data_IF_912267465181
#
_entry.id   IF_912267465181
#
_cell.length_a   1.000
_cell.length_b   1.000
_cell.length_c   1.000
_cell.angle_alpha   90.00
_cell.angle_beta   90.00
_cell.angle_gamma   90.00
#
_symmetry.space_group_name_H-M   'P 1'
#
loop_
_entity.id
_entity.type
_entity.pdbx_description
1 polymer ?
#
# COMPACT_ATOMS: atom_id res chain seq x y z
N UNK A 1 -5.51 -24.62 -4.08
CA UNK A 1 -5.83 -23.46 -5.38
C UNK A 1 -4.83 -22.02 -4.55
N UNK A 2 -4.58 -21.19 -5.34
CA UNK A 2 -3.55 -19.91 -5.41
C UNK A 2 -4.62 -18.75 -3.90
N UNK A 3 -3.68 -18.33 -3.92
CA UNK A 3 -4.18 -16.95 -2.35
C UNK A 3 -5.25 -16.49 -2.87
N UNK A 4 -6.23 -15.92 -2.33
CA UNK A 4 -7.73 -15.22 -2.32
C UNK A 4 -6.83 -13.89 -2.09
N UNK A 5 -6.62 -12.66 -3.20
CA UNK A 5 -6.15 -11.10 -3.08
C UNK A 5 -7.15 -10.67 -3.49
N UNK A 6 -7.41 -9.87 -2.33
CA UNK A 6 -8.14 -8.54 -2.82
C UNK A 6 -7.34 -7.79 -3.32
N UNK A 7 -7.89 -6.19 -4.32
CA UNK A 7 -7.62 -5.32 -4.83
C UNK A 7 -8.36 -3.98 -4.68
N UNK A 8 -8.47 -3.12 -3.95
CA UNK A 8 -9.14 -2.38 -3.69
C UNK A 8 -9.86 -1.81 -5.02
N UNK A 9 -11.01 -1.96 -5.82
CA UNK A 9 -11.56 -2.15 -7.29
C UNK A 9 -12.34 -0.64 -7.39
N UNK A 10 -11.98 0.64 -7.04
CA UNK A 10 -12.89 1.49 -6.85
C UNK A 10 -11.83 2.27 -7.87
N UNK A 11 -10.62 2.20 -8.18
CA UNK A 11 -9.78 3.67 -8.96
C UNK A 11 -8.68 2.92 -8.51
N UNK A 12 -7.45 3.42 -9.60
CA UNK A 12 -5.76 3.14 -9.20
C UNK A 12 -5.30 2.26 -10.50
N UNK A 13 -3.91 1.65 -9.79
CA UNK A 13 -3.29 0.62 -10.79
C UNK A 13 -4.09 -0.69 -10.23
N UNK A 14 -5.17 -0.85 -11.13
CA UNK A 14 -6.17 -2.24 -10.39
C UNK A 14 -5.46 -3.37 -11.48
N UNK A 15 -5.13 -3.33 -12.64
CA UNK A 15 -5.22 -4.25 -13.93
C UNK A 15 -3.67 -4.58 -13.58
N UNK A 16 -2.57 -3.66 -13.24
CA UNK A 16 -0.95 -4.19 -13.33
C UNK A 16 -1.03 -4.85 -12.14
N UNK A 17 -1.48 -5.03 -10.91
CA UNK A 17 -1.56 -5.54 -9.77
C UNK A 17 -2.39 -6.71 -10.26
N UNK A 18 -3.54 -6.96 -11.24
CA UNK A 18 -4.45 -8.38 -11.50
C UNK A 18 -3.23 -9.24 -12.05
N UNK A 19 -3.13 -8.77 -13.30
CA UNK A 19 -1.77 -9.39 -13.97
C UNK A 19 -0.77 -10.11 -13.04
N UNK A 20 0.13 -9.34 -12.36
CA UNK A 20 1.26 -9.72 -11.78
C UNK A 20 0.94 -11.44 -10.62
N UNK A 21 -0.20 -10.67 -10.15
CA UNK A 21 -0.78 -11.79 -9.29
C UNK A 21 -1.81 -13.13 -9.67
N UNK A 22 -1.94 -12.94 -10.94
CA UNK A 22 -2.25 -14.13 -11.77
C UNK A 22 -1.46 -14.98 -12.38
N UNK A 23 0.11 -13.85 -13.11
CA UNK A 23 1.13 -14.74 -13.27
C UNK A 23 1.98 -15.09 -12.29
N UNK A 24 1.41 -15.38 -10.79
CA UNK A 24 2.15 -15.84 -9.90
C UNK A 24 1.18 -17.16 -9.37
N UNK A 25 0.37 -17.07 -9.73
CA UNK A 25 -0.94 -18.55 -9.72
C UNK A 25 -2.03 -17.85 -8.59
N UNK A 26 -1.99 -16.74 -8.13
CA UNK A 26 -3.07 -16.00 -7.23
C UNK A 26 -4.14 -16.12 -7.52
N UNK A 27 -5.30 -15.50 -6.78
CA UNK A 27 -6.26 -15.30 -7.30
C UNK A 27 -6.77 -14.24 -7.05
N UNK A 28 -6.93 -12.94 -8.09
CA UNK A 28 -6.84 -11.73 -7.66
C UNK A 28 -8.78 -11.25 -7.88
N UNK A 29 -9.19 -10.21 -6.99
CA UNK A 29 -10.22 -10.02 -7.01
C UNK A 29 -10.37 -8.55 -6.49
N UNK A 30 -11.73 -7.72 -7.01
CA UNK A 30 -11.42 -6.35 -7.26
C UNK A 30 -13.10 -5.93 -5.84
N UNK A 31 -12.40 -5.48 -4.70
CA UNK A 31 -12.77 -5.48 -3.72
C UNK A 31 -13.65 -4.26 -3.54
N UNK A 32 -15.17 -4.28 -3.93
CA UNK A 32 -16.22 -3.19 -3.58
C UNK A 32 -16.93 -2.80 -2.12
N UNK A 33 -16.60 -4.02 -1.84
CA UNK A 33 -18.04 -4.45 -0.90
C UNK A 33 -17.51 -5.49 0.52
N UNK A 34 -18.15 -5.45 0.94
CA UNK A 34 -18.07 -6.29 2.77
C UNK A 34 -17.85 -7.52 2.39
N UNK A 35 -18.69 -7.95 1.63
CA UNK A 35 -18.71 -9.18 1.49
C UNK A 35 -17.68 -10.12 0.47
N UNK A 36 -17.62 -9.30 -0.47
CA UNK A 36 -16.29 -9.51 -1.53
C UNK A 36 -14.49 -9.47 -0.51
N UNK A 37 -14.40 -8.13 0.50
CA UNK A 37 -14.06 -8.28 1.47
C UNK A 37 -13.65 -9.14 2.53
N UNK A 38 -14.65 -9.80 2.97
CA UNK A 38 -14.61 -10.88 3.97
C UNK A 38 -14.00 -12.33 2.99
N UNK A 39 -14.30 -12.24 1.69
CA UNK A 39 -13.99 -13.66 0.68
C UNK A 39 -12.45 -13.78 0.24
N UNK A 40 -11.41 -12.37 0.49
CA UNK A 40 -10.10 -12.54 0.28
C UNK A 40 -9.21 -12.73 1.67
N UNK A 41 -8.34 -13.03 1.85
CA UNK A 41 -7.01 -13.67 2.29
C UNK A 41 -6.21 -12.39 2.58
N UNK A 42 -5.71 -11.05 1.53
CA UNK A 42 -5.02 -10.33 1.83
C UNK A 42 -5.76 -9.12 0.74
N UNK A 43 -5.26 -7.57 1.25
CA UNK A 43 -5.75 -6.49 0.39
C UNK A 43 -5.02 -5.82 -0.04
N UNK A 44 -4.72 -5.04 -1.46
CA UNK A 44 -4.09 -4.25 -1.81
C UNK A 44 -4.73 -2.93 -1.76
N UNK A 45 -3.97 -2.03 -1.54
CA UNK A 45 -4.59 -0.55 -1.45
C UNK A 45 -3.79 0.00 -2.78
N UNK A 46 -4.66 -0.07 -3.50
CA UNK A 46 -3.30 0.46 -5.16
C UNK A 46 -2.92 1.78 -4.92
N UNK A 47 -2.05 2.07 -5.77
CA UNK A 47 -1.68 4.08 -6.42
C UNK A 47 -2.97 4.24 -6.93
N UNK A 48 -3.00 5.48 -6.65
CA UNK A 48 -4.42 6.14 -7.43
C UNK A 48 -4.27 7.70 -7.15
N UNK A 49 -5.55 7.97 -6.92
CA UNK A 49 -6.14 9.07 -5.73
C UNK A 49 -6.62 9.22 -4.75
N UNK A 50 -6.14 8.96 -3.62
CA UNK A 50 -6.34 8.97 -2.13
C UNK A 50 -7.79 9.75 -1.87
N UNK A 51 -8.00 10.65 -2.42
CA UNK A 51 -9.47 11.15 -2.27
C UNK A 51 -10.84 10.68 -2.66
N UNK A 52 -10.28 10.28 -3.93
CA UNK A 52 -11.12 9.58 -4.47
C UNK A 52 -11.62 8.48 -3.88
N UNK A 53 -10.78 7.61 -3.90
CA UNK A 53 -10.92 6.08 -3.04
C UNK A 53 -11.57 6.37 -1.62
N UNK A 54 -10.98 7.24 -0.81
CA UNK A 54 -11.53 7.34 0.18
C UNK A 54 -12.74 7.89 0.62
N UNK A 55 -13.40 8.48 -0.70
CA UNK A 55 -15.10 9.20 -0.71
C UNK A 55 -15.77 7.91 -1.30
N UNK A 56 -15.33 6.71 -2.04
CA UNK A 56 -15.83 5.48 -2.12
C UNK A 56 -15.71 4.49 -0.87
N UNK A 57 -14.81 4.27 0.38
CA UNK A 57 -14.79 3.95 0.91
C UNK A 57 -15.65 4.52 2.06
N UNK A 58 -15.93 5.72 1.73
CA UNK A 58 -16.98 5.85 2.92
C UNK A 58 -18.34 5.73 2.78
N UNK A 59 -18.38 5.94 1.14
CA UNK A 59 -19.80 5.71 0.13
C UNK A 59 -20.47 4.15 0.32
N UNK A 60 -19.58 3.13 0.53
CA UNK A 60 -19.77 1.77 0.86
C UNK A 60 -19.42 1.75 2.05
N UNK A 61 -19.37 2.33 3.06
CA UNK A 61 -19.05 1.41 4.59
C UNK A 61 -18.27 0.90 4.59
N UNK A 62 -16.86 0.84 4.01
CA UNK A 62 -15.64 -0.03 4.13
C UNK A 62 -14.65 0.05 5.05
N UNK A 63 -14.61 1.30 5.57
CA UNK A 63 -13.48 2.30 6.57
C UNK A 63 -13.11 1.14 7.88
N UNK A 64 -14.12 0.54 8.16
CA UNK A 64 -14.67 0.06 9.23
C UNK A 64 -13.94 -1.61 9.55
N UNK A 65 -14.14 -2.13 8.13
CA UNK A 65 -14.43 -3.35 7.24
C UNK A 65 -12.85 -3.66 7.25
N UNK A 66 -11.93 -2.69 6.55
CA UNK A 66 -10.72 -2.78 6.09
C UNK A 66 -10.10 -2.85 7.68
N UNK A 67 -10.30 -1.93 8.72
CA UNK A 67 -9.45 -1.67 9.58
C UNK A 67 -9.73 -2.82 10.46
N UNK A 68 -10.51 -3.93 10.70
CA UNK A 68 -10.94 -4.97 11.45
C UNK A 68 -10.12 -6.09 10.39
N UNK A 69 -10.24 -5.92 8.94
CA UNK A 69 -9.60 -7.07 8.19
C UNK A 69 -7.96 -6.92 8.79
N UNK A 70 -7.32 -5.68 8.70
CA UNK A 70 -5.97 -5.80 8.89
C UNK A 70 -5.50 -6.02 10.08
N UNK A 71 -6.39 -5.97 11.17
CA UNK A 71 -6.33 -6.80 12.02
C UNK A 71 -5.39 -8.15 12.28
N UNK A 72 -6.14 -8.92 11.77
CA UNK A 72 -5.50 -10.57 11.39
C UNK A 72 -5.21 -10.61 10.11
N UNK A 73 -5.14 -9.94 8.72
CA UNK A 73 -4.82 -9.92 7.05
C UNK A 73 -4.39 -9.00 7.14
N UNK A 74 -3.23 -9.89 5.83
CA UNK A 74 -2.34 -8.58 5.47
C UNK A 74 -3.10 -8.03 4.49
N UNK A 75 -2.55 -6.44 4.72
CA UNK A 75 -2.80 -4.82 3.86
C UNK A 75 -1.68 -4.62 3.25
N UNK A 76 -1.85 -3.91 1.99
CA UNK A 76 -0.49 -3.35 1.32
C UNK A 76 -1.03 -2.25 0.86
N UNK A 77 -0.68 -0.97 1.19
CA UNK A 77 -0.99 0.00 1.07
C UNK A 77 0.19 0.68 -0.19
N UNK A 78 0.03 1.16 -1.22
CA UNK A 78 1.18 1.58 -2.39
C UNK A 78 0.70 2.86 -2.79
N UNK A 79 1.86 3.71 -2.88
CA UNK A 79 1.24 5.42 -3.46
C UNK A 79 0.03 5.89 -2.18
N UNK A 80 -1.15 6.28 -3.13
CA UNK A 80 -2.33 6.57 -2.85
C UNK A 80 -2.86 5.67 -1.63
N UNK A 81 -2.62 4.31 -2.00
CA UNK A 81 -3.02 3.70 -1.00
C UNK A 81 -2.00 3.31 0.50
N UNK A 82 -0.86 4.12 0.18
CA UNK A 82 0.38 4.30 1.91
C UNK A 82 -0.31 5.78 2.03
N UNK A 83 -0.74 6.39 1.43
CA UNK A 83 -1.86 7.28 2.25
C UNK A 83 -2.60 7.44 3.16
N UNK A 84 -3.68 6.18 2.22
CA UNK A 84 -4.53 5.68 3.09
C UNK A 84 -4.44 5.15 4.40
N UNK A 85 -3.87 4.18 3.98
CA UNK A 85 -3.07 3.43 5.28
C UNK A 85 -2.89 4.13 6.59
N UNK A 86 -2.18 5.05 6.04
CA UNK A 86 -1.49 6.08 7.10
C UNK A 86 -1.97 7.02 8.37
N UNK A 87 -1.38 6.64 9.66
CA UNK A 87 -2.55 7.22 10.84
C UNK A 87 -2.61 8.71 10.30
N UNK A 88 -1.66 9.61 9.97
CA UNK A 88 -1.96 10.94 9.46
C UNK A 88 -1.60 11.19 8.64
N UNK A 89 -2.34 12.17 7.76
CA UNK A 89 -2.31 12.48 6.43
C UNK A 89 -2.41 14.23 6.11
N UNK A 90 -1.17 14.99 5.50
CA UNK A 90 -1.04 15.78 4.92
C UNK A 90 -1.37 16.70 3.99
N UNK A 91 -1.06 17.82 3.45
CA UNK A 91 -0.72 18.63 2.05
C UNK A 91 -1.65 17.62 1.36
N UNK A 92 -3.25 18.16 0.70
CA UNK A 92 -3.89 18.58 1.98
C UNK A 92 -4.20 17.93 3.18
N UNK A 93 -4.38 17.79 4.27
CA UNK A 93 -5.27 16.91 5.51
C UNK A 93 -6.38 16.24 4.84
N UNK A 94 -6.53 15.16 4.83
CA UNK A 94 -7.11 13.83 4.66
C UNK A 94 -7.29 12.76 6.02
N UNK A 95 -8.64 12.63 6.19
CA UNK A 95 -8.92 11.26 6.79
C UNK A 95 -8.33 10.14 6.32
N UNK A 96 -7.94 8.92 6.98
CA UNK A 96 -7.33 7.71 6.72
C UNK A 96 -7.87 6.66 7.22
N UNK A 97 -7.46 5.24 6.88
CA UNK A 97 -7.55 4.46 7.81
C UNK A 97 -6.94 3.55 8.90
N UNK A 98 -5.84 4.80 8.93
CA UNK A 98 -5.19 4.60 10.35
C UNK A 98 -4.59 3.37 10.78
N UNK A 99 -4.14 2.40 9.35
CA UNK A 99 -3.67 0.89 9.95
C UNK A 99 -2.15 0.97 10.06
N UNK A 100 -1.30 1.48 10.06
CA UNK A 100 0.18 2.03 10.43
C UNK A 100 0.34 3.24 11.00
N UNK A 101 1.05 3.09 11.72
CA UNK A 101 1.50 4.27 12.34
C UNK A 101 3.00 4.75 11.83
N UNK A 102 2.54 5.81 10.40
CA UNK A 102 3.25 6.21 9.70
C UNK A 102 2.44 7.88 9.80
N UNK A 103 3.34 9.22 9.22
CA UNK A 103 2.55 10.12 8.67
C UNK A 103 2.97 10.11 7.30
N UNK A 104 1.91 9.98 5.82
CA UNK A 104 1.92 10.92 4.40
C UNK A 104 1.55 12.02 4.16
N UNK A 105 2.46 12.75 3.63
CA UNK A 105 2.76 14.19 3.40
C UNK A 105 2.35 13.98 1.85
N UNK A 106 1.65 14.50 1.18
CA UNK A 106 1.13 14.21 -0.53
C UNK A 106 1.42 15.15 -1.08
N UNK A 107 1.75 14.94 -2.40
CA UNK A 107 2.26 15.67 -3.63
C UNK A 107 4.11 16.57 -3.00
N UNK A 108 4.52 15.74 -2.06
CA UNK A 108 5.70 16.13 -1.83
C UNK A 108 6.63 16.22 -2.83
N UNK A 109 6.54 15.15 -3.95
CA UNK A 109 7.69 15.14 -4.87
C UNK A 109 7.10 15.97 -5.93
N UNK A 110 6.04 16.97 -6.20
CA UNK A 110 5.89 18.11 -6.80
C UNK A 110 4.53 17.36 -7.86
N UNK A 111 5.34 17.49 -9.20
CA UNK A 111 4.60 17.78 -10.48
C UNK A 111 4.95 16.23 -10.93
N UNK A 112 4.02 16.00 -11.94
CA UNK A 112 4.33 14.60 -13.12
C UNK A 112 6.01 14.87 -13.53
N UNK A 113 6.75 15.83 -13.34
CA UNK A 113 8.09 15.52 -14.00
C UNK A 113 8.85 15.03 -13.05
N UNK A 114 8.40 15.17 -11.58
CA UNK A 114 9.68 14.72 -10.77
C UNK A 114 9.35 13.11 -10.38
N UNK A 115 8.78 12.11 -11.76
CA UNK A 115 8.95 11.01 -11.61
C UNK A 115 10.04 10.59 -11.66
N UNK A 116 10.50 9.18 -11.06
CA UNK A 116 11.88 8.55 -11.61
C UNK A 116 12.02 7.28 -10.63
N UNK A 117 12.84 6.49 -11.61
CA UNK A 117 12.92 5.38 -11.22
C UNK A 117 14.28 5.04 -10.76
N UNK A 118 14.35 3.89 -9.48
CA UNK A 118 15.67 3.87 -8.98
C UNK A 118 15.82 2.07 -8.73
N UNK A 119 16.79 1.35 -8.50
CA UNK A 119 17.27 0.40 -7.69
C UNK A 119 17.12 0.36 -6.43
N UNK A 120 16.01 -0.50 -5.45
CA UNK A 120 15.96 -0.43 -4.40
C UNK A 120 15.69 -1.29 -3.54
N UNK A 121 17.05 -1.60 -2.39
CA UNK A 121 17.65 -2.70 -1.39
C UNK A 121 15.78 -2.57 -0.79
N UNK A 122 15.33 -3.94 -0.38
CA UNK A 122 14.68 -4.23 0.54
C UNK A 122 14.65 -5.04 1.27
N UNK A 123 14.20 -4.75 2.52
CA UNK A 123 14.48 -6.28 3.36
C UNK A 123 13.97 -7.40 3.58
N UNK A 124 14.63 -8.16 3.01
CA UNK A 124 13.43 -9.54 2.60
C UNK A 124 13.82 -10.05 1.58
N UNK A 125 14.22 -9.22 0.02
CA UNK A 125 14.48 -9.57 -0.81
C UNK A 125 16.06 -9.70 -1.61
N UNK A 126 16.34 -10.87 -1.65
CA UNK A 126 17.97 -10.71 -2.27
C UNK A 126 18.89 -9.89 -2.94
N UNK A 127 17.62 -9.62 -4.07
CA UNK A 127 18.16 -8.00 -4.76
C UNK A 127 17.44 -7.41 -4.74
N UNK A 128 18.33 -5.85 -5.37
CA UNK A 128 17.11 -4.83 -5.54
C UNK A 128 16.52 -5.26 -6.53
N UNK A 129 14.78 -4.62 -6.60
CA UNK A 129 14.21 -4.19 -7.67
C UNK A 129 14.10 -2.33 -8.33
N UNK A 130 13.30 -2.44 -9.46
CA UNK A 130 13.40 -1.24 -9.20
C UNK A 130 11.72 -0.62 -9.27
N UNK A 131 12.17 0.18 -8.17
CA UNK A 131 10.88 0.99 -7.94
C UNK A 131 10.72 2.19 -8.45
N UNK A 132 9.48 2.47 -9.10
CA UNK A 132 9.01 3.45 -9.52
C UNK A 132 8.35 4.70 -8.60
N UNK A 133 8.31 5.78 -8.83
CA UNK A 133 8.29 7.13 -7.76
C UNK A 133 7.17 8.03 -8.94
N UNK A 134 6.50 7.92 -8.63
CA UNK A 134 5.40 8.68 -9.18
C UNK A 134 4.48 9.76 -8.44
N UNK A 135 4.90 10.75 -8.83
CA UNK A 135 3.97 11.55 -7.56
C UNK A 135 4.14 11.41 -5.85
N UNK A 136 5.31 10.72 -5.41
CA UNK A 136 5.05 9.92 -4.26
C UNK A 136 4.94 10.66 -3.06
N UNK A 137 3.72 10.26 -2.13
CA UNK A 137 3.96 10.49 -1.28
C UNK A 137 5.39 10.95 -0.13
N UNK A 138 5.71 11.57 0.60
CA UNK A 138 6.64 11.43 1.41
C UNK A 138 5.94 10.50 2.59
N UNK A 139 7.02 9.73 2.61
CA UNK A 139 6.22 8.85 4.36
C UNK A 139 7.38 9.05 5.54
N UNK A 140 6.98 9.22 6.61
CA UNK A 140 7.56 9.36 7.74
C UNK A 140 7.37 8.57 8.84
N UNK A 141 7.99 7.81 9.59
CA UNK A 141 7.85 7.40 10.65
C UNK A 141 6.89 8.40 12.12
N UNK A 142 5.74 7.55 12.79
CA UNK A 142 5.29 8.18 14.04
C UNK A 142 5.92 7.19 15.24
N UNK A 143 5.96 8.20 16.62
CA UNK A 143 6.81 7.61 17.71
C UNK A 143 4.98 7.00 17.93
N UNK A 144 6.04 5.60 18.50
CA UNK A 144 4.42 4.81 19.08
C UNK A 144 4.03 5.20 19.69
N UNK A 145 2.87 5.38 20.07
CA UNK A 145 2.15 5.62 21.54
C UNK A 145 2.57 4.48 22.49
N UNK A 146 2.00 4.77 23.50
CA UNK A 146 2.49 4.00 24.67
C UNK A 146 2.03 2.52 24.91
N UNK A 147 2.84 1.19 24.34
CA UNK A 147 2.19 -0.13 24.37
C UNK A 147 1.82 -0.58 23.08
N UNK A 148 2.01 0.53 22.02
CA UNK A 148 2.34 0.42 20.28
C UNK A 148 3.40 -0.03 19.46
N UNK A 149 3.35 -0.82 18.66
CA UNK A 149 4.84 -1.24 17.78
C UNK A 149 5.28 0.11 17.03
N UNK A 150 6.46 0.31 16.65
CA UNK A 150 6.86 1.02 15.77
C UNK A 150 6.67 0.72 14.36
N UNK A 151 6.48 1.45 13.26
CA UNK A 151 6.91 0.87 11.97
C UNK A 151 8.05 1.23 11.90
N UNK A 152 8.16 -0.44 11.24
CA UNK A 152 9.81 -0.62 10.51
C UNK A 152 9.55 -0.29 9.29
N UNK A 153 11.18 0.26 9.17
CA UNK A 153 11.79 0.75 7.77
C UNK A 153 12.26 -0.42 6.98
N UNK A 154 11.69 -0.94 6.01
CA UNK A 154 12.29 -1.94 5.06
C UNK A 154 13.18 -1.28 3.59
N UNK A 155 12.48 -0.06 3.24
CA UNK A 155 13.46 0.33 2.60
C UNK A 155 13.26 2.25 2.63
N UNK A 156 14.85 2.69 2.04
CA UNK A 156 14.96 4.00 2.16
C UNK A 156 16.25 4.46 0.87
N UNK A 157 15.39 5.74 0.32
CA UNK A 157 16.04 6.06 -0.66
C UNK A 157 16.69 7.90 -0.52
N UNK A 158 17.74 7.90 -0.36
CA UNK A 158 18.28 9.27 0.12
C UNK A 158 18.18 9.30 1.30
N UNK A 159 18.17 8.77 2.30
CA UNK A 159 17.92 8.64 3.43
C UNK A 159 16.26 8.64 3.98
N UNK A 160 15.64 8.91 2.83
CA UNK A 160 13.91 9.08 3.75
C UNK A 160 13.18 7.67 3.17
N UNK A 161 12.72 7.27 4.25
CA UNK A 161 12.02 6.05 4.16
C UNK A 161 11.17 5.81 3.12
N UNK A 162 11.37 4.57 2.63
CA UNK A 162 9.77 5.24 1.42
C UNK A 162 9.09 3.55 1.36
N UNK A 163 9.54 2.63 2.25
CA UNK A 163 8.68 1.08 2.31
C UNK A 163 7.97 1.11 4.46
N UNK A 164 7.34 0.58 4.64
CA UNK A 164 6.88 0.50 5.93
C UNK A 164 6.72 -0.77 6.17
N UNK A 165 6.55 -1.86 7.59
CA UNK A 165 5.57 -2.27 8.15
C UNK A 165 5.40 -2.58 9.20
N UNK A 166 4.50 -2.60 9.57
CA UNK A 166 4.28 -2.81 11.02
C UNK A 166 2.86 -4.22 11.42
N UNK A 167 3.16 -4.63 12.36
CA UNK A 167 1.75 -6.40 12.46
C UNK A 167 1.52 -6.54 10.78
N UNK A 168 0.63 -6.72 10.22
CA UNK A 168 -0.20 -7.09 9.22
C UNK A 168 -0.12 -6.10 7.68
N UNK A 169 0.66 -4.83 8.12
CA UNK A 169 0.19 -3.61 7.22
C UNK A 169 1.61 -3.46 6.48
N UNK A 170 1.41 -3.22 5.58
CA UNK A 170 3.11 -2.50 4.47
C UNK A 170 2.20 -1.72 3.56
N UNK A 171 2.87 -0.67 3.62
CA UNK A 171 3.09 0.73 3.36
C UNK A 171 4.45 1.48 2.62
N UNK A 172 3.89 1.28 1.02
CA UNK A 172 5.12 2.30 0.02
C UNK A 172 5.06 3.05 -0.56
N UNK A 173 5.70 4.23 -0.78
CA UNK A 173 5.69 5.41 -1.59
C UNK A 173 5.64 5.21 -3.16
N UNK A 174 6.21 3.97 -3.28
CA UNK A 174 6.57 3.55 -4.88
C UNK A 174 5.80 2.93 -5.52
N UNK A 175 5.98 2.52 -6.56
CA UNK A 175 5.36 1.42 -7.07
C UNK A 175 6.10 0.13 -7.98
N UNK A 176 5.54 -0.90 -7.69
CA UNK A 176 6.25 -2.22 -8.26
C UNK A 176 5.91 -2.86 -9.38
N UNK A 177 4.01 -2.72 -9.27
CA UNK A 177 3.82 -3.13 -10.20
C UNK A 177 3.10 -2.99 -11.46
N UNK A 178 3.79 -1.60 -12.19
CA UNK A 178 4.55 -1.16 -13.40
C UNK A 178 5.60 -2.15 -13.99
N UNK A 179 6.62 -2.42 -13.15
CA UNK A 179 8.11 -3.20 -13.19
C UNK A 179 7.62 -4.98 -13.91
N UNK A 180 8.66 -5.29 -14.36
CA UNK A 180 8.59 -6.87 -14.78
C UNK A 180 8.82 -7.78 -13.79
N UNK A 181 9.75 -7.15 -12.33
CA UNK A 181 9.68 -8.12 -11.46
C UNK A 181 8.82 -8.56 -10.27
N UNK A 182 8.09 -9.68 -9.79
CA UNK A 182 7.00 -9.97 -8.87
C UNK A 182 7.23 -10.34 -7.82
N UNK A 183 8.87 -10.12 -7.06
CA UNK A 183 9.38 -10.34 -6.07
C UNK A 183 8.55 -10.28 -5.05
N UNK A 184 8.29 -8.49 -4.75
CA UNK A 184 7.64 -8.12 -4.11
C UNK A 184 6.18 -8.67 -3.57
N UNK A 185 5.46 -8.99 -4.65
CA UNK A 185 4.27 -9.86 -4.61
C UNK A 185 4.71 -10.76 -4.18
N UNK A 186 5.82 -11.50 -4.76
CA UNK A 186 5.52 -12.97 -4.16
C UNK A 186 5.78 -13.01 -2.45
N UNK A 187 6.81 -11.93 -2.04
CA UNK A 187 7.22 -11.65 -0.26
C UNK A 187 5.79 -11.40 0.32
N UNK A 188 4.91 -10.99 -0.08
CA UNK A 188 3.72 -10.29 0.28
C UNK A 188 2.87 -11.68 -0.20
N UNK A 189 2.54 -12.55 -0.83
CA UNK A 189 1.91 -13.28 -1.14
C UNK A 189 2.26 -14.45 0.52
N UNK A 190 3.54 -14.39 0.99
CA UNK A 190 4.10 -15.11 1.97
C UNK A 190 3.92 -15.20 3.16
N UNK A 191 3.40 -13.95 3.31
CA UNK A 191 2.63 -12.93 5.05
C UNK A 191 1.22 -13.72 5.01
#
# INVERSE_FOLDING_TARGET
MGARVGILGFQGCIEPHEKVLLALGAQPMRVRTKEELKSVERLILPGGESTTMLRFLKLYDLIPAIQEFAKTKPVWGICAGAILAAKTVSNPTQESLNLINIAAHRNYYGSQLDSFTVPLSIAGLPKPIEAQFIRAPLLNPLSPSEGMESAKVLATVDQHPVFFAQGNTWACSFHVELGDDPSLHELFLKL
#
